data_IF_998951061393
#
_entry.id   IF_998951061393
#
_cell.length_a   1.000
_cell.length_b   1.000
_cell.length_c   1.000
_cell.angle_alpha   90.00
_cell.angle_beta   90.00
_cell.angle_gamma   90.00
#
_symmetry.space_group_name_H-M   'P 1'
#
loop_
_entity.id
_entity.type
_entity.pdbx_description
1 polymer ?
#
# COMPACT_ATOMS: atom_id res chain seq x y z
N UNK A 1 2.69 17.67 1.14
CA UNK A 1 3.29 17.77 2.82
C UNK A 1 4.66 17.82 2.09
N UNK A 2 5.45 17.95 3.20
CA UNK A 2 6.98 18.08 2.70
C UNK A 2 7.29 16.58 3.05
N UNK A 3 8.35 16.43 2.39
CA UNK A 3 8.85 14.93 2.14
C UNK A 3 9.21 14.13 3.62
N UNK A 4 9.66 15.50 4.48
CA UNK A 4 10.29 15.19 5.58
C UNK A 4 8.92 14.81 6.72
N UNK A 5 7.59 15.06 6.39
CA UNK A 5 6.49 14.99 7.21
C UNK A 5 6.56 13.97 7.03
N UNK A 6 6.23 13.45 5.67
CA UNK A 6 6.05 12.21 5.22
C UNK A 6 6.74 10.69 5.54
N UNK A 7 7.66 11.19 5.81
CA UNK A 7 8.97 10.63 6.08
C UNK A 7 8.60 10.23 7.91
N UNK A 8 8.08 10.85 8.63
CA UNK A 8 7.97 10.94 10.09
C UNK A 8 6.71 10.45 10.39
N UNK A 9 5.98 10.42 9.42
CA UNK A 9 4.20 9.81 9.54
C UNK A 9 4.37 8.30 9.43
N UNK A 10 5.52 7.74 8.27
CA UNK A 10 6.09 6.87 8.21
C UNK A 10 6.90 5.81 8.73
N UNK A 11 7.75 6.36 9.93
CA UNK A 11 8.43 6.40 10.47
C UNK A 11 7.75 5.71 12.15
N UNK A 12 6.53 6.24 12.42
CA UNK A 12 5.71 5.65 13.35
C UNK A 12 5.48 4.25 13.45
N UNK A 13 5.75 3.75 14.79
CA UNK A 13 5.15 2.39 15.14
C UNK A 13 4.50 1.68 14.70
N UNK A 14 3.04 2.49 14.69
CA UNK A 14 1.42 1.96 14.19
C UNK A 14 1.77 1.73 12.57
N UNK A 15 2.55 3.20 11.87
CA UNK A 15 2.77 2.60 10.63
C UNK A 15 3.40 1.84 9.95
N UNK A 16 5.06 1.48 10.75
CA UNK A 16 5.53 0.74 10.13
C UNK A 16 5.27 -1.05 10.58
N UNK A 17 4.05 -1.28 11.62
CA UNK A 17 3.02 -1.85 11.46
C UNK A 17 1.90 -2.23 10.89
N UNK A 18 1.59 -1.15 10.21
CA UNK A 18 0.67 -1.37 8.82
C UNK A 18 1.62 -1.84 7.91
N UNK A 19 2.25 -0.81 7.88
CA UNK A 19 3.71 -1.13 6.56
C UNK A 19 4.39 -2.67 6.25
N UNK A 20 4.30 -3.44 6.99
CA UNK A 20 4.46 -4.63 7.36
C UNK A 20 3.60 -5.86 7.21
N UNK A 21 2.43 -5.28 7.14
CA UNK A 21 1.09 -6.58 6.34
C UNK A 21 0.95 -6.80 4.98
N UNK A 22 0.57 -7.75 4.88
CA UNK A 22 0.67 -8.31 3.30
C UNK A 22 -0.25 -7.55 1.74
N UNK A 23 -1.19 -6.95 2.62
CA UNK A 23 -2.31 -6.45 1.39
C UNK A 23 -2.70 -4.70 1.79
N UNK A 24 -2.48 -4.40 0.71
CA UNK A 24 -2.87 -2.72 0.86
C UNK A 24 -4.58 -2.73 0.01
N UNK A 25 -5.22 -1.93 -0.41
CA UNK A 25 -6.01 -1.32 -1.04
C UNK A 25 -5.43 -0.32 -1.79
N UNK A 26 -5.13 -0.48 -3.36
CA UNK A 26 -4.63 0.05 -4.49
C UNK A 26 -5.90 0.74 -5.26
N UNK A 27 -6.08 1.76 -4.93
CA UNK A 27 -7.46 2.91 -5.87
C UNK A 27 -6.50 3.43 -6.74
N UNK A 28 -7.31 3.83 -8.07
CA UNK A 28 -6.46 4.43 -9.41
C UNK A 28 -7.87 4.35 -10.16
N UNK A 29 -7.74 5.49 -11.12
CA UNK A 29 -8.41 5.58 -11.94
C UNK A 29 -7.99 4.92 -13.34
N UNK A 30 -9.22 4.27 -13.91
CA UNK A 30 -9.38 3.34 -14.86
C UNK A 30 -9.17 4.27 -16.36
N UNK A 31 -8.74 3.52 -17.34
CA UNK A 31 -8.68 4.22 -18.78
C UNK A 31 -10.11 4.47 -19.21
N UNK A 32 -11.46 4.67 -18.50
CA UNK A 32 -13.08 5.08 -18.58
C UNK A 32 -12.94 6.36 -18.15
N UNK A 33 -11.88 6.78 -17.18
CA UNK A 33 -12.10 7.46 -15.89
C UNK A 33 -12.73 7.50 -14.76
N UNK A 34 -13.38 6.05 -15.12
CA UNK A 34 -13.79 5.43 -13.00
C UNK A 34 -12.81 5.11 -12.14
N UNK A 35 -12.96 5.52 -10.94
CA UNK A 35 -12.46 4.75 -10.24
C UNK A 35 -11.99 2.77 -9.78
N UNK A 36 -11.22 2.88 -9.51
CA UNK A 36 -10.85 0.90 -9.11
C UNK A 36 -10.08 1.48 -7.86
N UNK A 37 -10.71 0.23 -7.28
CA UNK A 37 -10.31 0.08 -5.74
C UNK A 37 -10.06 -1.46 -5.75
N UNK A 38 -8.21 -1.70 -5.54
CA UNK A 38 -8.75 -3.70 -5.58
C UNK A 38 -7.80 -4.01 -4.52
N UNK A 39 -7.81 -5.13 -3.76
CA UNK A 39 -6.55 -5.69 -3.15
C UNK A 39 -5.59 -6.14 -3.64
N UNK A 40 -4.09 -5.80 -2.94
CA UNK A 40 -3.10 -6.60 -4.09
C UNK A 40 -2.08 -6.32 -2.92
N UNK A 41 -0.94 -7.49 -2.70
CA UNK A 41 -0.18 -7.71 -2.21
C UNK A 41 1.00 -6.42 -2.65
N UNK A 42 1.55 -5.93 -1.33
CA UNK A 42 2.69 -5.03 -1.55
C UNK A 42 3.76 -5.19 -0.54
N UNK A 43 4.99 -4.30 -0.62
CA UNK A 43 6.26 -4.72 0.31
C UNK A 43 6.17 -3.01 -0.16
N UNK A 44 7.24 -2.85 1.65
CA UNK A 44 7.24 -1.32 2.10
C UNK A 44 9.12 -1.60 1.48
N UNK A 45 9.90 -1.07 0.99
CA UNK A 45 11.26 -0.92 1.06
C UNK A 45 11.99 -0.33 2.06
N UNK A 46 10.97 0.73 2.18
CA UNK A 46 11.84 1.85 3.29
C UNK A 46 11.48 3.12 2.76
N UNK A 47 11.15 3.31 1.54
CA UNK A 47 10.61 4.70 0.97
C UNK A 47 9.70 4.30 0.27
N UNK A 48 9.60 3.52 -0.19
CA UNK A 48 8.46 3.10 -1.55
C UNK A 48 7.89 1.76 -1.18
N UNK A 49 6.51 1.92 -1.49
CA UNK A 49 5.60 0.63 -2.10
C UNK A 49 5.68 0.14 -2.96
N UNK A 50 5.85 -1.37 -3.11
CA UNK A 50 5.96 -1.75 -4.29
C UNK A 50 4.96 -3.33 -4.33
N UNK A 51 4.55 -3.00 -5.91
CA UNK A 51 3.22 -3.96 -5.94
C UNK A 51 3.96 -4.48 -7.03
N UNK A 52 3.62 -6.50 -7.30
CA UNK A 52 4.39 -6.91 -8.27
C UNK A 52 3.32 -7.11 -8.95
N UNK A 53 2.79 -7.34 -10.42
CA UNK A 53 1.64 -7.98 -10.93
C UNK A 53 2.64 -8.35 -12.39
N UNK A 54 1.54 -9.23 -13.24
CA UNK A 54 2.02 -9.75 -14.36
C UNK A 54 1.77 -8.60 -15.28
N UNK A 55 2.91 -8.80 -16.35
CA UNK A 55 2.44 -7.68 -18.03
C UNK A 55 1.31 -6.85 -18.42
N UNK A 56 0.10 -8.04 -18.60
CA UNK A 56 -0.92 -8.21 -19.14
C UNK A 56 -1.67 -7.56 -17.97
N UNK A 57 -1.28 -7.36 -16.77
CA UNK A 57 -2.98 -6.64 -16.11
C UNK A 57 -3.56 -5.68 -16.72
N UNK A 58 -4.73 -4.88 -16.31
CA UNK A 58 -5.50 -4.46 -16.66
C UNK A 58 -5.09 -2.98 -16.31
N UNK A 59 -4.91 -2.77 -14.82
CA UNK A 59 -4.19 -1.59 -14.40
C UNK A 59 -2.84 -1.20 -14.64
N UNK A 60 -1.90 -1.81 -15.64
CA UNK A 60 -0.91 -1.35 -15.65
C UNK A 60 -1.03 0.11 -17.47
N UNK A 61 -2.62 -0.44 -18.15
CA UNK A 61 -2.75 0.76 -18.86
C UNK A 61 -3.34 1.67 -18.33
N UNK A 62 -4.07 1.89 -17.41
CA UNK A 62 -4.46 2.80 -16.47
C UNK A 62 -3.34 3.65 -15.74
N UNK A 63 -2.70 3.33 -15.43
CA UNK A 63 -1.05 4.14 -14.56
C UNK A 63 -0.40 4.82 -15.47
N UNK A 64 -0.18 3.65 -16.61
CA UNK A 64 0.36 4.52 -17.45
C UNK A 64 0.07 5.78 -17.98
N UNK A 65 -1.54 6.00 -18.18
CA UNK A 65 -2.10 6.97 -18.02
C UNK A 65 -2.32 8.48 -17.27
N UNK A 66 -2.32 7.66 -16.38
CA UNK A 66 -2.52 8.68 -14.73
C UNK A 66 -1.83 7.35 -13.76
N UNK A 67 -0.95 7.81 -13.33
CA UNK A 67 0.09 7.26 -12.47
C UNK A 67 -0.31 7.76 -11.02
N UNK A 68 -1.73 8.80 -10.93
CA UNK A 68 -2.22 9.18 -9.25
C UNK A 68 -2.46 7.77 -8.56
N UNK A 69 -2.13 7.20 -7.73
CA UNK A 69 -2.81 6.57 -6.83
C UNK A 69 -2.82 6.45 -5.39
N UNK A 70 -4.03 5.96 -4.77
CA UNK A 70 -4.14 6.16 -3.15
C UNK A 70 -4.04 4.28 -2.68
N UNK A 71 -3.51 4.34 -1.55
CA UNK A 71 -3.34 3.62 -0.64
C UNK A 71 -3.93 3.38 0.34
N UNK A 72 -4.74 2.40 1.09
CA UNK A 72 -5.35 1.68 2.38
C UNK A 72 -4.72 0.79 2.48
N UNK A 73 -4.19 0.70 3.95
CA UNK A 73 -3.77 -0.19 4.75
C UNK A 73 -4.02 0.26 6.49
N UNK A 74 -5.00 -1.48 6.63
CA UNK A 74 -6.44 -1.15 7.93
C UNK A 74 -6.41 -2.12 8.68
N UNK A 75 -6.46 -2.21 10.14
CA UNK A 75 -7.28 -3.48 10.62
C UNK A 75 -8.24 -3.01 11.34
N UNK A 76 -9.28 -3.91 11.14
CA UNK A 76 -10.73 -4.27 11.44
C UNK A 76 -10.58 -4.26 13.01
N UNK A 77 -9.77 -4.35 14.25
CA UNK A 77 -9.79 -4.63 15.21
C UNK A 77 -10.11 -3.17 15.98
N UNK A 78 -10.68 -3.09 17.54
CA UNK A 78 -10.18 -1.89 17.91
C UNK A 78 -9.68 -1.79 19.10
N UNK A 79 -8.84 -0.29 18.90
CA UNK A 79 -8.83 0.86 18.01
C UNK A 79 -8.52 0.60 16.70
N UNK A 80 -9.36 0.97 15.40
CA UNK A 80 -8.58 0.66 14.32
C UNK A 80 -7.01 1.02 13.78
N UNK A 81 -6.47 0.71 13.61
CA UNK A 81 -5.31 1.34 12.70
C UNK A 81 -5.95 1.84 11.36
N UNK A 82 -5.41 2.47 11.07
CA UNK A 82 -5.40 2.97 9.55
C UNK A 82 -4.00 4.05 9.31
N UNK A 83 -3.59 3.95 7.91
CA UNK A 83 -2.78 4.18 7.09
C UNK A 83 -3.31 4.35 5.93
N UNK A 84 -3.14 5.81 5.81
CA UNK A 84 -3.88 6.77 4.20
C UNK A 84 -2.60 6.99 3.80
N UNK A 85 -2.58 6.47 1.95
CA UNK A 85 -1.57 7.23 1.42
C UNK A 85 -1.91 7.39 -0.19
N UNK A 86 -1.07 8.63 -0.58
CA UNK A 86 -1.01 9.53 -1.95
C UNK A 86 -0.03 9.68 -2.38
N UNK A 87 0.06 8.48 -3.85
CA UNK A 87 1.33 8.64 -4.38
C UNK A 87 1.66 8.66 -5.63
N UNK A 88 2.36 8.57 -6.23
CA UNK A 88 2.94 8.45 -7.55
C UNK A 88 3.16 7.55 -8.36
N UNK A 89 2.51 6.01 -9.35
CA UNK A 89 3.53 4.93 -9.59
C UNK A 89 4.74 4.99 -10.69
N UNK A 90 5.26 4.27 -10.78
CA UNK A 90 5.90 4.13 -11.47
C UNK A 90 5.87 2.95 -11.90
N UNK A 91 6.46 2.35 -13.47
CA UNK A 91 6.33 0.96 -13.72
C UNK A 91 7.36 0.61 -14.27
N UNK A 92 8.44 -0.56 -13.66
CA UNK A 92 9.48 -1.01 -13.65
C UNK A 92 9.26 -2.27 -14.67
N UNK A 93 9.00 -2.67 -15.61
CA UNK A 93 9.57 -3.97 -16.06
C UNK A 93 10.94 -5.09 -16.12
N UNK A 94 10.66 -6.21 -15.35
CA UNK A 94 11.68 -6.54 -15.11
C UNK A 94 11.41 -7.97 -15.45
N UNK A 95 12.76 -8.35 -15.74
CA UNK A 95 12.61 -10.50 -16.41
C UNK A 95 12.59 -11.17 -14.96
N UNK A 96 12.06 -11.94 -15.18
CA UNK A 96 11.82 -12.89 -13.69
C UNK A 96 10.56 -12.87 -13.00
N UNK A 97 10.77 -13.01 -11.84
CA UNK A 97 10.33 -12.60 -10.14
C UNK A 97 11.24 -11.35 -9.68
N UNK A 98 10.45 -10.48 -9.36
CA UNK A 98 11.32 -9.62 -8.65
C UNK A 98 11.24 -10.41 -7.08
N UNK A 99 12.61 -9.87 -6.02
CA UNK A 99 12.14 -10.51 -4.69
C UNK A 99 10.88 -9.81 -3.37
N UNK A 100 10.78 -8.57 -3.94
CA UNK A 100 9.39 -8.21 -3.56
C UNK A 100 8.19 -9.01 -3.64
N UNK A 101 8.00 -9.97 -4.82
CA UNK A 101 7.02 -10.71 -4.97
C UNK A 101 7.35 -11.97 -3.86
N UNK A 102 8.46 -12.22 -3.82
CA UNK A 102 8.54 -13.40 -3.01
C UNK A 102 8.43 -13.00 -1.59
N UNK A 103 8.57 -11.91 -1.27
CA UNK A 103 8.40 -11.34 0.06
C UNK A 103 7.02 -11.28 0.80
N UNK A 104 6.33 -10.52 -0.32
CA UNK A 104 4.69 -9.93 -0.11
C UNK A 104 3.69 -11.43 0.48
N UNK A 105 4.06 -12.74 0.28
CA UNK A 105 3.65 -13.86 0.30
C UNK A 105 3.78 -14.10 2.45
N UNK A 106 3.80 -13.60 3.25
CA UNK A 106 3.68 -13.89 4.67
C UNK A 106 2.06 -14.23 5.14
N UNK A 107 0.81 -13.50 4.40
CA UNK A 107 -0.06 -14.19 4.18
C UNK A 107 -0.69 -15.63 4.04
N UNK A 108 0.08 -16.23 2.79
CA UNK A 108 0.20 -17.51 2.64
C UNK A 108 0.88 -18.50 3.63
N UNK A 109 -0.16 -19.22 4.58
CA UNK A 109 -0.13 -20.18 5.35
C UNK A 109 0.69 -21.34 4.73
N UNK A 110 2.05 -21.32 4.01
CA UNK A 110 2.44 -22.49 3.55
C UNK A 110 3.41 -23.72 4.28
N UNK A 111 3.61 -24.72 4.33
CA UNK A 111 4.52 -25.73 4.71
C UNK A 111 6.12 -25.16 4.00
N UNK A 112 6.98 -25.45 4.27
CA UNK A 112 8.58 -25.50 3.68
C UNK A 112 8.17 -26.35 2.60
N UNK A 113 7.46 -27.54 2.18
CA UNK A 113 7.69 -28.62 0.91
C UNK A 113 6.49 -27.35 0.41
N UNK A 114 5.23 -27.13 0.73
CA UNK A 114 3.98 -26.25 0.27
C UNK A 114 5.31 -25.10 -0.94
N UNK A 115 5.82 -24.35 -0.15
CA UNK A 115 6.91 -22.76 -0.69
C UNK A 115 7.47 -23.60 -1.90
N UNK A 116 8.48 -24.99 -1.34
CA UNK A 116 9.36 -25.28 -2.85
C UNK A 116 8.47 -25.28 -4.00
N UNK A 117 7.43 -26.05 -4.00
CA UNK A 117 6.04 -26.71 -5.00
C UNK A 117 5.29 -25.08 -5.76
N UNK A 118 4.97 -24.14 -4.85
CA UNK A 118 4.80 -22.70 -5.03
C UNK A 118 5.96 -21.74 -5.87
N UNK A 119 6.71 -22.05 -5.23
CA UNK A 119 7.92 -20.62 -6.13
C UNK A 119 8.36 -21.79 -7.86
N UNK A 120 8.21 -23.03 -7.70
CA UNK A 120 8.58 -23.89 -8.98
C UNK A 120 7.35 -22.99 -9.96
N UNK A 121 6.31 -23.53 -9.61
CA UNK A 121 5.29 -22.73 -10.52
C UNK A 121 5.26 -21.21 -10.76
N UNK A 122 5.20 -20.59 -9.82
CA UNK A 122 5.17 -19.20 -10.10
C UNK A 122 6.64 -18.54 -11.05
N UNK A 123 7.55 -19.59 -10.98
CA UNK A 123 8.63 -19.65 -11.96
C UNK A 123 8.66 -20.10 -13.35
N UNK A 124 8.01 -20.79 -13.38
CA UNK A 124 7.31 -21.46 -14.32
C UNK A 124 6.21 -20.75 -15.42
N UNK A 125 5.80 -19.75 -14.49
CA UNK A 125 3.86 -19.03 -15.09
C UNK A 125 4.58 -17.66 -15.64
N UNK A 126 6.08 -17.15 -14.83
CA UNK A 126 6.22 -15.64 -14.71
C UNK A 126 7.42 -15.55 -15.30
N UNK A 127 7.55 -15.28 -16.47
CA UNK A 127 9.17 -14.95 -17.22
C UNK A 127 9.11 -13.36 -16.84
N UNK A 128 8.18 -12.83 -17.01
CA UNK A 128 8.75 -11.19 -16.63
C UNK A 128 6.87 -10.39 -15.76
N UNK A 129 7.72 -9.78 -14.98
CA UNK A 129 6.98 -8.97 -13.73
C UNK A 129 7.12 -7.40 -14.05
N UNK A 130 5.31 -6.91 -13.79
CA UNK A 130 5.99 -5.10 -13.92
C UNK A 130 5.63 -4.88 -12.04
N UNK A 131 6.62 -4.21 -11.58
CA UNK A 131 7.20 -3.68 -10.35
C UNK A 131 6.15 -1.93 -10.41
N UNK A 132 5.21 -2.13 -9.81
CA UNK A 132 4.61 -0.93 -9.71
C UNK A 132 5.23 -0.16 -8.30
N UNK A 133 6.20 1.12 -9.08
CA UNK A 133 6.75 1.34 -7.31
C UNK A 133 6.11 2.75 -7.17
N UNK A 134 5.55 2.72 -5.93
CA UNK A 134 5.03 4.32 -5.43
C UNK A 134 5.56 5.02 -4.63
N UNK A 135 6.07 6.23 -4.94
CA UNK A 135 6.79 7.15 -4.15
C UNK A 135 5.38 7.44 -3.23
N UNK A 136 5.63 7.77 -2.13
CA UNK A 136 4.46 9.13 -1.64
C UNK A 136 4.58 10.33 -1.38
N UNK A 137 3.48 10.87 -1.73
CA UNK A 137 3.70 12.53 -1.54
C UNK A 137 2.57 13.02 -0.86
N UNK A 138 1.75 12.15 -0.18
CA UNK A 138 0.87 12.46 1.15
C UNK A 138 0.74 11.31 2.03
N UNK A 139 0.60 11.03 3.41
CA UNK A 139 0.41 10.22 4.09
C UNK A 139 -0.64 10.46 5.35
N UNK A 140 -1.29 10.10 5.74
CA UNK A 140 -1.75 10.23 7.52
C UNK A 140 -2.24 8.49 7.88
N UNK A 141 -1.39 8.90 9.02
CA UNK A 141 -2.00 7.87 10.04
C UNK A 141 -3.35 8.01 11.44
N UNK A 142 -3.97 7.60 11.57
CA UNK A 142 -5.40 7.59 12.26
C UNK A 142 -5.21 5.95 13.17
N UNK A 143 -4.73 6.37 14.45
CA UNK A 143 -4.84 5.08 15.54
C UNK A 143 -6.25 5.03 16.68
N UNK A 144 -6.78 6.71 17.07
CA UNK A 144 -7.60 6.79 17.87
C UNK A 144 -7.30 7.00 18.92
N UNK A 145 -5.72 6.56 19.47
CA UNK A 145 -5.25 7.28 20.37
C UNK A 145 -3.93 8.41 20.61
N UNK A 146 -3.54 8.34 19.44
CA UNK A 146 -2.03 10.16 19.13
C UNK A 146 -2.69 10.48 18.28
N UNK A 147 -3.67 10.12 16.80
CA UNK A 147 -3.96 10.93 16.07
C UNK A 147 -5.47 10.21 15.98
N UNK A 148 -6.35 11.24 15.11
CA UNK A 148 -7.90 11.23 14.75
C UNK A 148 -8.07 11.50 13.63
N UNK A 149 -8.94 10.95 12.91
CA UNK A 149 -9.86 11.77 11.36
C UNK A 149 -9.79 13.05 11.84
N UNK A 150 -9.22 13.80 10.93
CA UNK A 150 -9.46 15.44 11.19
C UNK A 150 -10.58 16.54 11.34
N UNK A 151 -11.81 15.57 10.59
CA UNK A 151 -13.05 15.61 11.18
C UNK A 151 -13.47 15.46 12.49
N UNK A 152 -13.18 14.69 13.30
CA UNK A 152 -13.34 14.35 14.49
C UNK A 152 -12.60 15.51 15.70
N UNK A 153 -10.99 15.57 15.08
CA UNK A 153 -10.13 16.31 15.79
C UNK A 153 -10.61 17.78 15.83
N UNK A 154 -11.52 18.28 15.02
CA UNK A 154 -11.99 19.41 14.85
C UNK A 154 -13.41 19.53 15.86
N UNK A 155 -14.09 18.61 15.67
CA UNK A 155 -14.94 18.55 16.53
C UNK A 155 -14.65 18.54 18.36
N UNK A 156 -13.88 17.82 18.60
CA UNK A 156 -13.12 17.60 20.08
C UNK A 156 -12.60 19.31 20.03
N UNK A 157 -11.93 19.84 19.73
CA UNK A 157 -11.27 21.19 19.81
C UNK A 157 -12.11 22.15 19.82
N UNK A 158 -13.73 21.98 18.98
CA UNK A 158 -14.97 22.92 19.17
C UNK A 158 -15.37 22.65 20.80
N UNK A 159 -15.63 21.07 20.82
CA UNK A 159 -15.89 20.85 22.16
C UNK A 159 -15.25 21.69 23.53
N UNK A 160 -13.71 21.91 23.21
CA UNK A 160 -13.25 22.35 24.52
C UNK A 160 -13.13 23.44 24.99
N UNK A 161 -13.21 24.27 23.38
CA UNK A 161 -13.42 25.95 22.98
C UNK A 161 -14.64 26.16 23.88
N UNK A 162 -16.05 25.15 23.53
CA UNK A 162 -17.55 25.40 24.08
C UNK A 162 -16.91 25.57 25.50
N UNK A 163 -16.61 24.64 26.17
CA UNK A 163 -16.48 24.16 27.16
C UNK A 163 -15.37 24.87 28.45
N UNK A 164 -14.70 25.68 28.13
CA UNK A 164 -13.45 26.84 28.49
C UNK A 164 -14.23 27.97 29.02
#
# INVERSE_FOLDING_TARGET
MQASEITEILNRPVSRELLARDITRLAYVAEDGTPRAIPIGFVWNGTEIVMCTPPNAPKLASLRRNPAVALTIDTEVHPPKILLLRGRAELDLVEGIPDEFLQSNGAYTMTPEQRVEWEAEVRALYVEMVRIVVTPTWAKMIDFETTLPSAVEELVNRRAERDA
#
